data_IF_938076108353
#
_entry.id   IF_938076108353
#
_cell.length_a   1.000
_cell.length_b   1.000
_cell.length_c   1.000
_cell.angle_alpha   90.00
_cell.angle_beta   90.00
_cell.angle_gamma   90.00
#
_symmetry.space_group_name_H-M   'P 1'
#
loop_
_entity.id
_entity.type
_entity.pdbx_description
1 polymer ?
#
# COMPACT_ATOMS: atom_id res chain seq x y z
N UNK A 1 8.72 0.06 -3.31
CA UNK A 1 9.84 -0.34 -3.94
C UNK A 1 9.54 -1.28 -4.67
N UNK A 2 9.57 -2.71 -4.29
CA UNK A 2 9.56 -4.14 -4.32
C UNK A 2 8.57 -4.58 -5.79
N UNK A 3 7.20 -3.57 -5.69
CA UNK A 3 6.24 -3.73 -6.42
C UNK A 3 6.84 -3.23 -7.69
N UNK A 4 7.28 -1.56 -7.39
CA UNK A 4 7.82 -1.18 -8.72
C UNK A 4 8.97 -2.17 -9.19
N UNK A 5 10.12 -2.56 -8.69
CA UNK A 5 10.70 -3.20 -9.13
C UNK A 5 10.88 -5.00 -10.04
N UNK A 6 9.45 -4.83 -9.37
CA UNK A 6 8.85 -6.23 -10.33
C UNK A 6 9.17 -7.75 -9.52
N UNK A 7 9.83 -7.56 -8.40
CA UNK A 7 10.56 -8.60 -6.98
C UNK A 7 9.70 -8.78 -5.73
N UNK A 8 8.39 -7.80 -5.82
CA UNK A 8 7.43 -8.03 -5.15
C UNK A 8 6.54 -9.07 -4.83
N UNK A 9 6.50 -10.17 -3.39
CA UNK A 9 5.30 -11.24 -3.50
C UNK A 9 3.88 -10.38 -3.53
N UNK A 10 2.94 -11.18 -3.64
CA UNK A 10 1.48 -10.98 -3.73
C UNK A 10 0.94 -11.63 -3.41
N UNK A 11 -0.42 -11.94 -3.01
CA UNK A 11 -1.02 -12.79 -2.09
C UNK A 11 -1.76 -13.70 -2.44
N UNK A 12 -1.79 -14.08 -4.22
CA UNK A 12 -1.67 -15.09 -5.20
C UNK A 12 -0.07 -16.10 -4.80
N UNK A 13 1.28 -15.61 -4.34
CA UNK A 13 2.13 -16.32 -4.28
C UNK A 13 1.84 -17.56 -3.13
N UNK A 14 1.01 -17.16 -1.86
CA UNK A 14 0.48 -18.01 -0.63
C UNK A 14 0.38 -19.15 -0.61
N UNK A 15 -0.56 -19.25 -2.61
CA UNK A 15 -1.55 -20.33 -2.20
C UNK A 15 -0.46 -21.50 -3.26
N UNK A 16 0.78 -21.15 -3.81
CA UNK A 16 2.04 -22.01 -4.99
C UNK A 16 2.91 -21.71 -3.38
N UNK A 17 3.12 -22.50 -3.18
CA UNK A 17 4.56 -22.61 -2.01
C UNK A 17 6.00 -22.79 -3.10
N UNK A 18 5.60 -23.28 -4.09
CA UNK A 18 6.90 -23.68 -4.63
C UNK A 18 7.15 -22.25 -5.46
N UNK A 19 6.23 -21.39 -5.35
CA UNK A 19 6.22 -20.16 -6.47
C UNK A 19 6.47 -18.91 -5.05
N UNK A 20 6.23 -19.08 -4.32
CA UNK A 20 6.25 -18.44 -2.75
C UNK A 20 8.29 -18.42 -2.46
N UNK A 21 8.50 -19.53 -2.33
CA UNK A 21 9.49 -20.22 -1.99
C UNK A 21 10.74 -19.40 -2.70
N UNK A 22 10.90 -19.84 -4.33
CA UNK A 22 11.56 -19.01 -5.18
C UNK A 22 11.81 -17.37 -5.07
N UNK A 23 10.25 -16.68 -5.30
CA UNK A 23 10.04 -15.33 -4.59
C UNK A 23 10.81 -15.01 -3.66
N UNK A 24 10.89 -15.62 -2.53
CA UNK A 24 11.54 -15.27 -0.93
C UNK A 24 12.82 -15.23 -1.38
N UNK A 25 13.49 -16.39 -1.72
CA UNK A 25 14.85 -16.20 -1.88
C UNK A 25 15.50 -15.38 -3.06
N UNK A 26 14.79 -15.26 -4.13
CA UNK A 26 15.22 -13.91 -5.36
C UNK A 26 15.37 -12.68 -4.26
N UNK A 27 14.45 -12.46 -3.80
CA UNK A 27 13.84 -11.34 -3.20
C UNK A 27 15.08 -11.19 -1.92
N UNK A 28 15.14 -12.36 -1.36
CA UNK A 28 16.39 -12.23 -0.17
C UNK A 28 17.53 -11.75 -0.55
N UNK A 29 18.35 -12.77 -1.82
CA UNK A 29 19.54 -12.46 -2.63
C UNK A 29 19.84 -10.87 -2.19
N UNK A 30 19.41 -10.44 -2.92
CA UNK A 30 19.47 -8.63 -3.00
C UNK A 30 19.26 -8.22 -1.59
N UNK A 31 18.53 -8.40 -0.32
CA UNK A 31 17.91 -7.85 0.37
C UNK A 31 19.38 -8.00 1.17
N UNK A 32 19.28 -9.70 1.30
CA UNK A 32 20.65 -10.32 2.58
C UNK A 32 21.78 -9.11 2.29
N UNK A 33 21.98 -9.02 1.38
CA UNK A 33 23.68 -8.41 1.04
C UNK A 33 22.94 -6.75 1.32
N UNK A 34 22.26 -6.37 0.90
CA UNK A 34 21.95 -4.94 1.84
C UNK A 34 22.12 -4.91 3.43
N UNK A 35 21.62 -5.64 4.26
CA UNK A 35 21.27 -6.01 5.34
C UNK A 35 22.43 -5.95 6.02
N UNK A 36 23.28 -7.25 5.94
CA UNK A 36 24.57 -7.95 6.39
C UNK A 36 25.55 -6.78 5.69
N UNK A 37 25.94 -6.23 4.65
CA UNK A 37 26.85 -5.44 3.77
C UNK A 37 26.74 -3.46 4.40
N UNK A 38 25.63 -3.19 4.63
CA UNK A 38 25.35 -2.18 4.39
C UNK A 38 24.97 -1.36 5.84
N UNK A 39 23.78 -2.11 6.53
CA UNK A 39 23.25 -2.08 7.64
C UNK A 39 23.68 -2.96 8.92
N UNK A 40 24.71 -3.74 8.49
CA UNK A 40 25.26 -4.19 9.70
C UNK A 40 24.26 -4.88 10.49
N UNK A 41 23.16 -5.80 9.81
CA UNK A 41 22.17 -6.34 10.06
C UNK A 41 22.36 -8.28 9.82
N UNK A 42 21.76 -8.99 10.53
CA UNK A 42 21.42 -10.08 10.30
C UNK A 42 21.02 -10.83 8.89
N UNK A 43 20.94 -11.73 8.35
CA UNK A 43 20.46 -12.37 7.03
C UNK A 43 19.19 -12.66 7.81
N UNK A 44 18.26 -12.66 6.77
CA UNK A 44 16.95 -13.47 6.89
C UNK A 44 17.00 -14.72 6.11
N UNK A 45 16.26 -15.84 6.59
CA UNK A 45 16.67 -17.28 5.93
C UNK A 45 14.57 -17.56 5.27
N UNK A 46 15.28 -18.06 3.91
CA UNK A 46 13.88 -17.96 3.27
C UNK A 46 12.93 -18.74 3.96
N UNK A 47 12.92 -19.92 4.64
CA UNK A 47 12.13 -20.71 5.46
C UNK A 47 11.54 -19.99 6.38
N UNK A 48 11.85 -19.29 6.66
CA UNK A 48 11.29 -18.39 7.74
C UNK A 48 10.03 -17.55 7.47
N UNK A 49 10.34 -16.97 5.80
CA UNK A 49 9.59 -16.36 5.21
C UNK A 49 8.39 -16.72 4.66
N UNK A 50 9.03 -18.30 3.93
CA UNK A 50 8.02 -18.75 3.84
C UNK A 50 6.66 -19.30 4.74
N UNK A 51 7.35 -19.86 5.68
CA UNK A 51 6.57 -20.43 6.97
C UNK A 51 5.56 -19.08 7.80
N UNK A 52 6.26 -18.27 7.51
CA UNK A 52 5.28 -16.76 7.80
C UNK A 52 4.47 -16.81 7.32
N UNK A 53 4.52 -16.18 5.80
CA UNK A 53 3.41 -16.36 4.73
C UNK A 53 2.29 -17.79 4.60
N UNK A 54 2.52 -19.25 4.56
CA UNK A 54 2.37 -20.33 4.97
C UNK A 54 0.91 -20.00 5.92
N UNK A 55 1.64 -19.51 7.10
CA UNK A 55 0.52 -19.80 7.98
C UNK A 55 -0.47 -18.93 7.98
N UNK A 56 -0.90 -17.69 7.15
CA UNK A 56 -1.95 -17.29 6.74
C UNK A 56 -2.96 -17.70 5.74
N UNK A 57 -2.45 -18.84 5.31
CA UNK A 57 -2.53 -19.21 3.75
C UNK A 57 -4.33 -19.66 4.08
N UNK A 58 -4.91 -20.50 5.13
CA UNK A 58 -5.99 -21.23 5.11
C UNK A 58 -7.07 -19.74 5.80
N UNK A 59 -6.37 -18.59 6.78
CA UNK A 59 -7.26 -17.98 7.04
C UNK A 59 -7.68 -16.40 5.73
N UNK A 60 -6.67 -16.62 4.72
CA UNK A 60 -7.00 -15.84 3.55
C UNK A 60 -7.86 -15.99 2.72
N UNK A 61 -7.61 -17.41 2.66
CA UNK A 61 -8.01 -18.27 1.39
C UNK A 61 -9.90 -17.74 1.06
N UNK A 62 -10.49 -17.87 2.34
CA UNK A 62 -12.15 -17.55 2.10
C UNK A 62 -12.09 -15.69 1.49
N UNK A 63 -10.91 -15.12 1.43
CA UNK A 63 -11.23 -13.68 1.45
C UNK A 63 -10.31 -13.30 0.20
N UNK A 64 -9.86 -14.27 -0.70
CA UNK A 64 -9.13 -13.46 -2.21
C UNK A 64 -10.41 -13.58 -2.77
N UNK A 65 -10.48 -12.68 -3.53
CA UNK A 65 -11.39 -12.49 -4.83
C UNK A 65 -10.66 -11.52 -5.77
N UNK A 66 -11.49 -11.88 -6.85
CA UNK A 66 -11.11 -11.09 -7.72
C UNK A 66 -11.83 -9.62 -7.68
N UNK A 67 -10.68 -8.61 -6.82
CA UNK A 67 -11.84 -7.56 -6.77
C UNK A 67 -12.36 -6.21 -8.13
N UNK A 68 -11.56 -6.53 -8.82
CA UNK A 68 -11.59 -5.76 -9.71
C UNK A 68 -13.09 -5.97 -11.21
N UNK A 69 -13.23 -7.88 -10.55
CA UNK A 69 -14.24 -8.37 -11.45
C UNK A 69 -15.67 -7.73 -10.65
N UNK A 70 -15.49 -8.07 -9.26
CA UNK A 70 -16.49 -7.83 -8.26
C UNK A 70 -17.14 -6.29 -8.29
N UNK A 71 -15.96 -5.58 -8.45
CA UNK A 71 -16.40 -3.79 -8.25
C UNK A 71 -16.76 -3.79 -9.70
N UNK A 72 -16.62 -4.13 -10.97
CA UNK A 72 -16.68 -3.68 -12.14
C UNK A 72 -18.23 -3.98 -12.26
N UNK A 73 -18.93 -5.49 -12.01
CA UNK A 73 -19.92 -5.99 -11.75
C UNK A 73 -20.64 -5.20 -10.61
N UNK A 74 -20.47 -5.09 -9.81
CA UNK A 74 -21.47 -4.19 -8.85
C UNK A 74 -21.55 -3.03 -9.62
N UNK A 75 -20.99 -2.61 -10.10
CA UNK A 75 -21.13 -0.96 -10.78
C UNK A 75 -22.12 -1.18 -12.08
N UNK A 76 -21.95 -1.95 -12.96
CA UNK A 76 -22.75 -2.76 -13.72
C UNK A 76 -24.09 -3.21 -13.53
N UNK A 77 -24.50 -3.53 -12.52
CA UNK A 77 -25.86 -3.81 -11.56
C UNK A 77 -26.36 -2.37 -11.08
N UNK A 78 -25.87 -1.20 -11.05
CA UNK A 78 -26.22 0.17 -10.54
C UNK A 78 -26.15 -0.03 -9.34
N UNK A 79 -25.12 -1.21 -8.47
CA UNK A 79 -24.89 -0.52 -7.23
C UNK A 79 -23.65 0.96 -7.02
N UNK A 80 -23.98 1.31 -5.45
CA UNK A 80 -22.77 2.20 -5.17
C UNK A 80 -21.52 1.25 -5.06
N UNK A 81 -20.75 2.31 -5.05
CA UNK A 81 -19.54 1.74 -4.34
C UNK A 81 -18.63 2.93 -3.62
N UNK A 82 -18.30 2.47 -2.76
CA UNK A 82 -17.59 3.75 -2.06
C UNK A 82 -16.29 3.14 -1.64
N UNK A 83 -15.35 4.05 -2.00
CA UNK A 83 -13.72 3.87 -1.87
C UNK A 83 -13.22 4.84 -1.25
N UNK A 84 -13.08 3.86 -0.12
CA UNK A 84 -12.18 4.24 1.06
C UNK A 84 -10.67 4.93 0.93
N UNK A 85 -10.17 6.44 1.21
CA UNK A 85 -9.32 6.83 0.91
C UNK A 85 -8.20 6.41 1.98
N UNK A 86 -7.14 5.89 2.06
CA UNK A 86 -6.03 5.87 2.82
C UNK A 86 -4.89 7.29 3.12
N UNK A 87 -4.37 7.57 4.28
CA UNK A 87 -3.67 8.83 4.37
C UNK A 87 -4.43 10.33 3.71
N UNK A 88 -3.86 11.04 2.76
CA UNK A 88 -4.24 11.98 3.02
C UNK A 88 -3.24 13.12 1.62
N UNK A 89 -4.63 14.06 0.68
CA UNK A 89 -3.45 14.83 -0.42
C UNK A 89 -2.25 14.95 -0.13
N UNK A 90 -1.72 15.33 1.10
CA UNK A 90 -0.38 16.19 1.39
C UNK A 90 0.55 15.28 1.40
N UNK A 91 0.16 14.03 1.64
CA UNK A 91 1.27 13.00 1.86
C UNK A 91 1.05 12.12 0.16
N UNK A 92 0.25 12.60 -0.67
CA UNK A 92 0.62 12.12 -1.74
C UNK A 92 2.02 11.90 -2.74
N UNK A 93 2.56 10.59 -3.01
CA UNK A 93 3.70 10.28 -3.43
C UNK A 93 4.72 11.63 -4.60
N UNK A 94 3.10 12.10 -5.66
CA UNK A 94 3.65 12.69 -6.82
C UNK A 94 3.42 14.06 -6.69
N UNK A 95 2.34 14.55 -5.27
CA UNK A 95 1.40 15.81 -5.25
C UNK A 95 2.17 16.34 -3.97
N UNK A 96 2.42 15.21 -3.08
CA UNK A 96 2.48 15.86 -1.49
C UNK A 96 4.13 17.05 -1.18
N UNK A 97 4.23 16.93 0.22
CA UNK A 97 5.04 17.23 0.65
C UNK A 97 6.82 16.75 0.55
N UNK A 98 6.91 16.42 -0.62
CA UNK A 98 8.15 15.30 -1.14
C UNK A 98 9.62 15.64 0.02
N UNK A 99 10.34 14.99 0.20
CA UNK A 99 10.08 13.51 -0.02
C UNK A 99 9.51 12.91 1.49
N UNK A 100 8.62 14.19 2.13
CA UNK A 100 7.93 13.60 3.61
C UNK A 100 6.61 12.98 3.01
N UNK A 101 6.52 12.36 2.41
CA UNK A 101 4.94 11.84 1.87
C UNK A 101 5.25 10.10 2.36
N UNK A 102 3.71 9.53 1.81
CA UNK A 102 3.81 8.15 1.48
C UNK A 102 4.10 8.02 0.32
N UNK A 103 4.34 6.35 -0.20
CA UNK A 103 5.17 6.12 -1.10
C UNK A 103 3.70 5.23 -2.39
N UNK A 104 2.78 6.06 -1.87
CA UNK A 104 1.20 5.95 -2.71
C UNK A 104 0.39 6.81 -3.34
N UNK A 105 -0.61 7.02 -3.66
CA UNK A 105 -1.20 8.23 -4.06
C UNK A 105 -2.77 8.11 -3.37
N UNK A 106 -2.71 8.78 -2.38
CA UNK A 106 -3.89 8.89 -1.31
C UNK A 106 -5.48 10.10 -2.31
N UNK A 107 -4.73 10.41 -3.51
CA UNK A 107 -5.67 11.61 -4.36
C UNK A 107 -6.71 10.75 -4.91
N UNK A 108 -7.60 11.54 -5.59
CA UNK A 108 -8.89 10.21 -6.28
C UNK A 108 -8.42 9.42 -6.96
N UNK A 109 -7.54 9.61 -7.57
CA UNK A 109 -7.03 9.29 -9.13
C UNK A 109 -6.52 8.22 -8.86
N UNK A 110 -5.71 7.92 -7.46
CA UNK A 110 -5.41 6.53 -6.83
C UNK A 110 -6.28 5.44 -6.33
N UNK A 111 -7.77 5.79 -6.75
CA UNK A 111 -8.84 4.97 -6.18
C UNK A 111 -8.92 4.17 -8.25
N UNK A 112 -8.42 4.86 -9.03
CA UNK A 112 -8.76 4.19 -10.32
C UNK A 112 -8.10 3.19 -10.34
N UNK A 113 -6.39 3.61 -10.08
CA UNK A 113 -5.69 2.62 -10.53
C UNK A 113 -5.27 1.14 -9.04
N UNK A 114 -6.30 1.72 -8.12
CA UNK A 114 -5.79 0.67 -7.12
C UNK A 114 -6.68 -0.67 -7.43
N UNK A 115 -8.37 0.32 -8.05
CA UNK A 115 -9.54 -1.03 -7.79
C UNK A 115 -9.79 -1.44 -9.22
N UNK A 116 -8.93 -1.10 -10.34
CA UNK A 116 -9.10 -1.45 -11.56
C UNK A 116 -10.67 -0.40 -12.04
N UNK A 117 -11.42 0.60 -11.27
CA UNK A 117 -12.40 1.22 -11.77
C UNK A 117 -12.25 2.10 -12.88
N UNK A 118 -11.95 1.96 -13.94
CA UNK A 118 -11.75 3.23 -14.87
C UNK A 118 -12.26 4.54 -14.36
N UNK A 119 -11.24 5.54 -14.91
CA UNK A 119 -11.63 7.27 -14.33
C UNK A 119 -12.48 7.37 -14.53
N UNK A 120 -13.45 7.52 -15.64
CA UNK A 120 -14.45 7.89 -16.07
C UNK A 120 -15.86 7.34 -15.93
N UNK A 121 -15.87 6.12 -14.93
CA UNK A 121 -16.53 5.69 -14.07
C UNK A 121 -16.97 6.66 -12.78
N UNK A 122 -15.46 6.92 -11.89
CA UNK A 122 -15.78 7.85 -10.75
C UNK A 122 -16.58 9.17 -10.94
N UNK A 123 -17.85 8.61 -10.14
CA UNK A 123 -18.87 10.20 -10.20
C UNK A 123 -18.65 11.42 -9.21
N UNK A 124 -17.91 11.00 -8.12
CA UNK A 124 -18.28 11.79 -7.04
C UNK A 124 -16.55 11.93 -6.23
N UNK A 125 -16.02 12.85 -5.60
CA UNK A 125 -14.99 12.79 -4.90
C UNK A 125 -15.49 13.62 -4.21
N UNK A 126 -15.46 13.20 -2.26
CA UNK A 126 -15.79 13.87 -1.16
C UNK A 126 -14.45 13.93 -0.55
N UNK A 127 -14.02 15.54 -0.11
CA UNK A 127 -13.01 16.06 0.36
C UNK A 127 -13.05 15.82 1.79
N UNK A 128 -12.28 15.12 2.72
CA UNK A 128 -12.51 15.48 4.13
C UNK A 128 -11.54 16.72 4.40
N UNK A 129 -12.16 17.40 5.12
CA UNK A 129 -11.16 18.46 5.90
C UNK A 129 -11.61 18.80 7.13
N UNK A 130 -10.33 18.87 8.00
CA UNK A 130 -10.32 19.06 9.36
C UNK A 130 -10.50 20.72 9.35
N UNK A 131 -11.06 20.91 10.63
CA UNK A 131 -11.30 22.37 10.90
C UNK A 131 -9.79 23.00 11.34
N UNK A 132 -8.91 22.54 11.82
CA UNK A 132 -7.36 22.68 11.93
C UNK A 132 -6.58 21.40 11.13
N UNK A 133 -5.29 22.09 11.18
CA UNK A 133 -4.31 20.85 10.49
C UNK A 133 -3.50 20.56 11.16
N UNK A 134 -3.10 19.19 11.02
CA UNK A 134 -2.10 18.25 11.71
C UNK A 134 -1.60 17.59 10.98
N UNK A 135 0.32 16.99 11.66
CA UNK A 135 0.68 16.15 11.12
C UNK A 135 1.20 15.31 11.73
N UNK A 136 1.72 13.96 11.30
CA UNK A 136 2.46 12.59 12.26
C UNK A 136 3.80 12.83 11.21
N UNK A 137 4.46 12.86 11.65
CA UNK A 137 6.03 12.76 11.11
C UNK A 137 6.59 13.75 10.86
N UNK A 138 7.92 13.98 10.32
CA UNK A 138 8.62 14.88 10.14
C UNK A 138 8.06 15.58 8.77
N UNK A 139 8.46 16.72 8.04
CA UNK A 139 8.28 17.72 6.88
C UNK A 139 7.44 18.84 7.24
N UNK A 140 7.82 19.81 6.07
CA UNK A 140 7.20 20.96 6.62
C UNK A 140 5.66 21.36 6.95
N UNK A 141 5.41 22.24 7.76
CA UNK A 141 4.54 22.22 8.60
C UNK A 141 4.05 23.92 8.91
N UNK A 142 3.90 24.60 8.03
CA UNK A 142 4.06 26.06 8.14
C UNK A 142 2.73 26.79 8.99
N UNK A 143 1.97 25.78 9.51
CA UNK A 143 0.95 26.40 10.00
C UNK A 143 1.22 25.61 11.83
N UNK A 144 2.20 25.31 11.91
CA UNK A 144 2.25 24.63 12.90
C UNK A 144 2.77 25.54 14.66
N UNK A 145 1.79 25.15 15.11
CA UNK A 145 1.64 26.12 16.45
C UNK A 145 2.80 25.72 17.74
N UNK A 146 3.61 26.01 18.17
CA UNK A 146 4.37 25.81 19.14
C UNK A 146 3.75 26.90 20.70
N UNK A 147 2.53 27.50 20.53
CA UNK A 147 2.29 27.92 21.68
C UNK A 147 0.84 27.04 22.71
N UNK A 148 0.21 28.09 23.38
CA UNK A 148 -1.00 27.37 24.09
C UNK A 148 -1.80 26.98 23.40
N UNK A 149 -2.39 27.68 21.55
CA UNK A 149 -3.27 27.17 21.29
C UNK A 149 -2.91 25.59 20.25
N UNK A 150 -1.65 25.15 20.64
CA UNK A 150 -1.57 23.76 19.78
C UNK A 150 -1.28 22.91 20.95
N UNK A 151 -0.85 22.91 22.03
CA UNK A 151 -1.29 21.96 23.24
C UNK A 151 -2.43 21.08 23.00
#
# INVERSE_FOLDING_TARGET
ADKVARIGIRVQDIFDESILRQKAESALDIKNQMLVKMYNRKSIEAEQVVDYFLSYRDRLRPMVIDAELELNQALAAGKNVLMEGGQATMLDVDHGTYPFVTSSNPTAGGASVGSGIGPTRIKTSLGIIKAYTTRVGAGPFPTELFDKWGE
#
